data_IF_239251009009
#
_entry.id   IF_239251009009
#
_cell.length_a   1.000
_cell.length_b   1.000
_cell.length_c   1.000
_cell.angle_alpha   90.00
_cell.angle_beta   90.00
_cell.angle_gamma   90.00
#
_symmetry.space_group_name_H-M   'P 1'
#
loop_
_entity.id
_entity.type
_entity.pdbx_description
1 polymer ?
#
# COMPACT_ATOMS: atom_id res chain seq x y z
N UNK A 1 -65.23 -22.03 59.81
CA UNK A 1 -65.31 -22.35 58.87
C UNK A 1 -63.99 -22.18 57.76
N UNK A 2 -63.22 -23.41 57.41
CA UNK A 2 -62.94 -23.85 56.07
C UNK A 2 -63.19 -22.56 55.05
N UNK A 3 -61.57 -23.02 54.07
CA UNK A 3 -61.45 -23.75 53.18
C UNK A 3 -60.19 -23.79 52.85
N UNK A 4 -58.58 -24.62 52.89
CA UNK A 4 -58.74 -25.19 52.02
C UNK A 4 -57.64 -24.81 50.96
N UNK A 5 -56.65 -25.08 50.57
CA UNK A 5 -55.49 -24.59 49.37
C UNK A 5 -56.06 -26.26 48.46
N UNK A 6 -55.81 -26.32 46.87
CA UNK A 6 -54.67 -26.43 46.30
C UNK A 6 -54.48 -25.66 44.66
N UNK A 7 -53.10 -26.11 44.76
CA UNK A 7 -52.69 -26.32 42.88
C UNK A 7 -52.69 -25.58 41.82
N UNK A 8 -52.16 -25.51 40.86
CA UNK A 8 -50.71 -25.81 40.48
C UNK A 8 -50.40 -24.55 39.24
N UNK A 9 -49.11 -25.13 39.03
CA UNK A 9 -48.20 -24.83 37.35
C UNK A 9 -48.35 -23.95 36.56
N UNK A 10 -47.14 -23.32 36.20
CA UNK A 10 -47.30 -22.00 35.24
C UNK A 10 -45.95 -21.49 35.12
N UNK A 11 -44.69 -22.62 34.41
CA UNK A 11 -43.74 -22.06 34.35
C UNK A 11 -43.47 -21.10 33.24
N UNK A 12 -42.59 -19.96 32.83
CA UNK A 12 -42.74 -19.28 31.72
C UNK A 12 -41.09 -19.74 31.38
N UNK A 13 -41.05 -20.51 29.98
CA UNK A 13 -39.64 -20.41 29.80
C UNK A 13 -39.16 -18.77 29.88
N UNK A 14 -38.20 -19.03 30.02
CA UNK A 14 -36.63 -17.52 30.54
C UNK A 14 -36.22 -18.61 29.12
N UNK A 15 -36.64 -18.46 27.88
CA UNK A 15 -35.58 -17.92 26.39
C UNK A 15 -34.30 -17.31 26.95
N UNK A 16 -32.88 -17.93 26.93
CA UNK A 16 -31.75 -17.35 26.95
C UNK A 16 -31.44 -16.51 25.51
N UNK A 17 -31.28 -15.03 25.84
CA UNK A 17 -30.83 -13.97 25.10
C UNK A 17 -29.64 -14.23 25.44
N UNK A 18 -28.85 -15.36 24.52
CA UNK A 18 -27.69 -15.23 24.31
C UNK A 18 -27.02 -14.58 23.26
N UNK A 19 -25.59 -13.55 23.68
CA UNK A 19 -25.16 -12.62 22.55
C UNK A 19 -25.35 -13.56 21.75
N UNK A 20 -25.24 -13.22 20.36
CA UNK A 20 -24.58 -13.35 19.45
C UNK A 20 -23.22 -12.79 18.99
N UNK A 21 -22.10 -13.80 19.35
CA UNK A 21 -21.02 -13.25 19.39
C UNK A 21 -20.88 -13.60 17.59
N UNK A 22 -21.12 -12.12 16.97
CA UNK A 22 -20.72 -12.34 15.71
C UNK A 22 -18.94 -12.95 15.21
N UNK A 23 -19.18 -13.85 15.01
CA UNK A 23 -17.87 -14.61 14.29
C UNK A 23 -16.86 -12.76 13.47
N UNK A 24 -16.20 -12.34 14.73
CA UNK A 24 -14.95 -11.67 13.59
C UNK A 24 -14.33 -12.45 12.87
N UNK A 25 -14.67 -12.76 11.25
CA UNK A 25 -14.24 -13.58 10.54
C UNK A 25 -12.47 -13.08 10.28
N UNK A 26 -11.54 -13.73 10.77
CA UNK A 26 -10.18 -13.49 10.64
C UNK A 26 -9.93 -13.26 8.81
N UNK A 27 -10.25 -12.57 8.15
CA UNK A 27 -9.46 -12.30 6.88
C UNK A 27 -8.01 -12.63 6.89
N UNK A 28 -7.57 -13.92 7.31
CA UNK A 28 -5.95 -14.33 6.22
C UNK A 28 -5.97 -14.25 5.53
N UNK A 29 -5.99 -13.39 4.76
CA UNK A 29 -5.77 -13.74 2.59
C UNK A 29 -4.37 -12.91 2.86
N UNK A 30 -3.24 -12.97 2.39
CA UNK A 30 -2.26 -12.41 1.76
C UNK A 30 -1.60 -13.49 1.32
N UNK A 31 -1.75 -13.80 0.17
CA UNK A 31 -1.37 -15.03 -0.92
C UNK A 31 -0.88 -14.46 -2.32
N UNK A 32 0.57 -13.74 -2.05
CA UNK A 32 0.94 -12.67 -2.76
C UNK A 32 1.65 -11.78 -1.96
N UNK A 33 2.86 -12.25 -1.77
CA UNK A 33 3.52 -10.99 -0.99
C UNK A 33 3.64 -9.89 -1.60
N UNK A 34 3.30 -8.77 -1.33
CA UNK A 34 4.35 -7.23 -1.70
C UNK A 34 5.49 -6.94 -1.15
N UNK A 35 6.52 -6.27 -2.04
CA UNK A 35 7.63 -6.26 -1.95
C UNK A 35 7.68 -6.49 -0.23
N UNK A 36 8.85 -7.36 0.06
CA UNK A 36 9.03 -7.56 1.15
C UNK A 36 9.58 -6.08 2.35
N UNK A 37 8.89 -5.97 2.83
CA UNK A 37 9.04 -4.47 3.88
C UNK A 37 9.20 -4.92 5.57
N UNK A 38 10.53 -4.54 5.80
CA UNK A 38 11.67 -4.82 7.05
C UNK A 38 11.65 -3.84 7.94
N UNK A 39 11.79 -4.37 9.24
CA UNK A 39 12.01 -3.67 10.89
C UNK A 39 13.97 -3.69 10.72
N UNK A 40 14.17 -2.48 10.67
CA UNK A 40 15.44 -2.44 10.68
C UNK A 40 16.41 -1.86 12.45
N UNK A 41 15.73 -1.27 12.99
CA UNK A 41 16.05 -0.58 14.06
C UNK A 41 16.58 -1.92 15.12
N UNK A 42 16.43 -2.70 14.85
CA UNK A 42 15.95 -4.11 16.04
C UNK A 42 15.41 -4.10 17.51
N UNK A 43 14.69 -3.31 17.37
CA UNK A 43 13.85 -2.81 18.48
C UNK A 43 12.47 -3.30 17.52
N UNK A 44 11.27 -3.84 17.97
CA UNK A 44 10.07 -4.01 17.10
C UNK A 44 9.55 -2.73 16.69
N UNK A 45 8.24 -2.57 16.12
CA UNK A 45 7.57 -1.32 15.08
C UNK A 45 6.93 -0.24 16.60
N UNK A 46 6.76 -1.10 17.50
CA UNK A 46 7.02 -0.60 19.59
C UNK A 46 8.07 0.59 19.54
N UNK A 47 9.02 0.36 18.70
CA UNK A 47 10.17 0.74 19.64
C UNK A 47 11.14 1.94 19.14
N UNK A 48 10.34 2.25 17.76
CA UNK A 48 10.88 3.47 17.32
C UNK A 48 10.07 3.85 16.34
N UNK A 49 9.23 3.46 15.90
CA UNK A 49 7.61 3.82 15.12
C UNK A 49 6.67 4.41 16.42
N UNK A 50 5.97 5.65 15.94
CA UNK A 50 5.21 6.08 16.60
C UNK A 50 3.97 5.83 15.62
N UNK A 51 2.54 5.50 16.12
CA UNK A 51 1.45 6.06 15.29
C UNK A 51 1.43 7.18 15.37
N UNK A 52 0.58 7.36 14.53
CA UNK A 52 0.26 8.66 14.16
C UNK A 52 -0.57 9.89 15.55
N UNK A 53 -0.26 10.82 15.79
CA UNK A 53 -0.58 11.58 17.07
C UNK A 53 -1.85 12.50 16.37
N UNK A 54 -2.74 13.09 17.01
CA UNK A 54 -3.98 14.06 17.07
C UNK A 54 -3.33 15.32 16.07
N UNK A 55 -2.03 15.25 16.52
CA UNK A 55 -1.19 16.98 16.19
C UNK A 55 -0.76 16.14 14.83
N UNK A 56 -0.41 15.01 14.60
CA UNK A 56 0.64 14.75 12.59
C UNK A 56 -0.92 14.63 11.86
N UNK A 57 -2.70 14.92 12.47
CA UNK A 57 -3.55 14.59 12.11
C UNK A 57 -3.66 15.84 11.56
N UNK A 58 -3.19 16.58 11.07
CA UNK A 58 -3.60 17.31 10.15
C UNK A 58 -2.47 17.65 9.10
N UNK A 59 -1.44 17.40 9.59
CA UNK A 59 -0.03 17.53 8.11
C UNK A 59 -0.36 16.08 7.43
N UNK A 60 -0.62 14.96 8.36
CA UNK A 60 -1.17 13.41 7.45
C UNK A 60 -2.11 13.10 7.13
N UNK A 61 -3.40 14.06 7.15
CA UNK A 61 -4.50 13.43 7.18
C UNK A 61 -4.97 13.01 5.82
N UNK A 62 -4.01 13.43 5.17
CA UNK A 62 -4.15 12.99 3.36
C UNK A 62 -3.62 11.38 3.45
N UNK A 63 -2.98 10.90 4.31
CA UNK A 63 -2.94 9.20 4.23
C UNK A 63 -3.83 8.24 4.10
N UNK A 64 -3.60 7.67 3.29
CA UNK A 64 -5.09 6.30 2.96
C UNK A 64 -4.57 5.01 3.03
N UNK A 65 -5.29 4.30 2.89
CA UNK A 65 -4.95 2.66 2.03
C UNK A 65 -5.40 2.72 0.53
N UNK A 66 -4.91 2.30 -0.27
CA UNK A 66 -5.49 1.80 -1.30
C UNK A 66 -5.35 0.47 -1.70
N UNK A 67 -6.95 -0.03 -1.78
CA UNK A 67 -7.12 -1.70 -1.69
C UNK A 67 -7.97 -1.96 -3.03
N UNK A 68 -7.27 -3.15 -3.63
CA UNK A 68 -7.94 -3.60 -5.03
C UNK A 68 -8.24 -4.60 -4.51
N UNK A 69 -9.34 -4.74 -5.42
CA UNK A 69 -9.94 -6.31 -5.44
C UNK A 69 -9.69 -6.81 -6.73
N UNK A 70 -9.20 -8.14 -7.07
CA UNK A 70 -9.20 -8.74 -8.02
C UNK A 70 -10.22 -9.79 -8.52
N UNK A 71 -11.07 -9.28 -9.35
CA UNK A 71 -12.60 -10.28 -9.54
C UNK A 71 -12.29 -11.51 -9.94
N UNK A 72 -11.24 -12.36 -10.42
CA UNK A 72 -10.28 -13.34 -10.89
C UNK A 72 -10.06 -14.21 -9.62
N UNK A 73 -9.80 -13.54 -8.15
CA UNK A 73 -9.65 -13.92 -6.91
C UNK A 73 -10.54 -13.29 -6.09
N UNK A 74 -11.67 -13.78 -5.82
CA UNK A 74 -12.54 -13.30 -4.79
C UNK A 74 -12.03 -12.91 -3.94
N UNK A 75 -12.05 -12.66 -2.38
CA UNK A 75 -11.66 -12.47 -1.29
C UNK A 75 -10.18 -12.13 -1.28
N UNK A 76 -9.32 -11.93 -1.79
CA UNK A 76 -8.24 -10.70 -1.59
C UNK A 76 -8.06 -9.89 -1.96
N UNK A 77 -7.95 -9.11 -1.35
CA UNK A 77 -7.48 -7.29 -1.16
C UNK A 77 -6.23 -7.31 -0.70
N UNK A 78 -5.96 -6.74 -1.76
CA UNK A 78 -4.63 -5.94 -1.72
C UNK A 78 -4.23 -4.47 -1.35
N UNK A 79 -3.08 -4.23 -0.69
CA UNK A 79 -3.29 -2.75 0.27
C UNK A 79 -1.85 -2.63 -0.27
N UNK A 80 -2.20 -1.03 -0.32
CA UNK A 80 -0.59 -0.15 -0.35
C UNK A 80 -1.26 0.96 0.64
N UNK A 81 -0.31 1.66 1.01
CA UNK A 81 -0.76 2.81 1.60
C UNK A 81 -0.39 3.93 0.28
N UNK A 82 -1.16 5.03 0.31
CA UNK A 82 -1.14 6.19 -0.81
C UNK A 82 -0.99 7.29 0.36
N UNK A 83 -0.38 8.69 -0.57
CA UNK A 83 -0.94 9.75 0.13
C UNK A 83 -1.56 10.97 -0.97
N UNK A 84 -2.49 11.70 -0.57
CA UNK A 84 -3.49 12.46 -1.40
C UNK A 84 -1.97 13.42 -1.41
N UNK A 85 -1.23 13.97 -3.05
CA UNK A 85 -0.47 14.89 -2.89
C UNK A 85 -0.88 15.90 -4.21
N UNK A 86 -0.41 17.19 -4.18
CA UNK A 86 -0.59 18.27 -5.43
C UNK A 86 -2.15 18.72 -5.77
N UNK A 87 -3.67 18.17 -5.37
CA UNK A 87 -4.49 17.56 -5.09
C UNK A 87 -5.51 17.06 -4.41
N UNK A 88 -6.46 17.48 -4.12
CA UNK A 88 -7.61 16.14 -2.57
C UNK A 88 -7.98 15.16 -3.48
N UNK A 89 -8.51 15.33 -4.88
CA UNK A 89 -8.49 13.78 -5.66
C UNK A 89 -7.15 13.63 -6.29
N UNK A 90 -5.80 13.55 -6.09
CA UNK A 90 -4.95 13.02 -6.52
C UNK A 90 -3.77 12.12 -5.62
N UNK A 91 -3.43 10.68 -5.91
CA UNK A 91 -3.32 10.09 -4.35
C UNK A 91 -1.71 9.88 -5.54
N UNK A 92 -0.45 9.58 -4.52
CA UNK A 92 0.68 8.83 -4.87
C UNK A 92 0.66 7.32 -4.76
N UNK A 93 0.84 6.72 -4.74
CA UNK A 93 1.61 5.25 -4.24
C UNK A 93 2.74 4.36 -5.31
N UNK A 94 2.78 2.62 -4.46
CA UNK A 94 4.03 2.22 -5.48
C UNK A 94 2.71 1.67 -6.50
N UNK A 95 3.24 1.24 -7.81
CA UNK A 95 2.91 1.01 -8.85
C UNK A 95 2.18 -0.57 -8.45
N UNK A 96 3.30 -1.73 -8.43
CA UNK A 96 3.20 -3.35 -7.98
C UNK A 96 1.88 -3.52 -7.28
N UNK A 97 0.99 -2.36 -6.46
CA UNK A 97 -0.36 -2.88 -5.91
C UNK A 97 -1.50 -3.28 -7.16
N UNK A 98 -1.25 -2.77 -8.59
CA UNK A 98 -1.74 -2.80 -9.40
C UNK A 98 -1.74 -4.21 -10.21
N UNK A 99 -0.61 -4.64 -10.26
CA UNK A 99 -0.11 -5.57 -10.43
C UNK A 99 0.49 -7.23 -10.32
N UNK A 100 -0.08 -8.40 -10.42
CA UNK A 100 -0.46 -9.36 -9.88
C UNK A 100 -0.34 -10.66 -11.00
N UNK A 101 0.71 -11.48 -10.30
CA UNK A 101 1.03 -12.86 -11.14
C UNK A 101 1.41 -14.01 -10.49
N UNK A 102 1.63 -15.50 -10.70
CA UNK A 102 2.56 -15.74 -10.12
C UNK A 102 4.23 -15.87 -10.23
N UNK A 103 4.82 -15.50 -8.89
CA UNK A 103 5.93 -15.70 -9.40
C UNK A 103 6.77 -17.06 -9.83
N UNK A 104 7.61 -17.20 -10.56
CA UNK A 104 8.61 -16.13 -11.06
C UNK A 104 8.50 -15.24 -12.59
N UNK A 105 7.14 -15.07 -12.80
CA UNK A 105 7.02 -14.48 -14.14
C UNK A 105 6.71 -12.90 -14.34
N UNK A 106 7.69 -12.89 -16.25
CA UNK A 106 7.32 -11.17 -16.87
C UNK A 106 6.02 -11.17 -16.83
N UNK A 107 4.95 -11.57 -16.45
CA UNK A 107 3.65 -11.19 -17.14
C UNK A 107 2.73 -11.23 -15.56
N UNK A 108 3.53 -9.79 -14.54
CA UNK A 108 2.15 -9.33 -13.65
C UNK A 108 0.98 -8.87 -14.19
N UNK A 109 -0.15 -9.18 -14.20
CA UNK A 109 -1.12 -9.24 -14.93
C UNK A 109 -1.86 -7.84 -14.00
N UNK A 110 -1.90 -6.59 -14.80
CA UNK A 110 -2.82 -5.06 -14.53
C UNK A 110 -4.00 -5.53 -13.83
N UNK A 111 -4.19 -5.19 -12.86
CA UNK A 111 -5.62 -5.10 -12.36
C UNK A 111 -6.14 -4.01 -12.66
N UNK A 112 -7.78 -3.58 -13.07
CA UNK A 112 -8.09 -2.31 -13.46
C UNK A 112 -8.19 -1.15 -11.97
N UNK A 113 -7.31 -0.10 -12.14
CA UNK A 113 -7.77 1.04 -11.26
C UNK A 113 -8.97 1.20 -10.85
N UNK A 114 -10.16 0.88 -11.68
CA UNK A 114 -11.42 0.89 -10.83
C UNK A 114 -12.14 0.24 -10.05
N UNK A 115 -11.61 -1.07 -9.66
CA UNK A 115 -11.44 -2.11 -9.02
C UNK A 115 -10.77 -1.86 -7.61
N UNK A 116 -10.75 -0.64 -7.38
CA UNK A 116 -9.83 0.22 -6.57
C UNK A 116 -10.26 1.09 -5.88
N UNK A 117 -10.33 1.33 -4.38
CA UNK A 117 -10.42 2.76 -3.59
C UNK A 117 -9.24 3.20 -2.58
N UNK A 118 -9.60 4.24 -2.34
CA UNK A 118 -8.65 5.29 -1.70
C UNK A 118 -9.18 4.80 -0.62
N UNK A 119 -8.79 4.82 0.83
CA UNK A 119 -9.49 4.63 2.29
C UNK A 119 -8.85 5.61 2.97
N UNK A 120 -9.75 6.51 3.83
CA UNK A 120 -8.96 7.36 4.93
C UNK A 120 -9.41 6.72 6.12
N UNK A 121 -8.98 6.99 7.50
CA UNK A 121 -9.06 6.55 8.42
C UNK A 121 -9.19 7.32 9.42
N UNK A 122 -10.33 7.94 10.52
CA UNK A 122 -9.99 8.83 11.36
C UNK A 122 -8.79 8.46 12.63
N UNK A 123 -8.76 9.18 13.71
CA UNK A 123 -7.54 8.79 14.85
C UNK A 123 -8.23 7.82 16.00
N UNK A 124 -9.22 7.26 15.75
CA UNK A 124 -10.16 5.81 15.93
C UNK A 124 -10.42 4.80 15.20
N UNK A 125 -9.47 4.70 14.29
CA UNK A 125 -9.36 3.77 13.10
C UNK A 125 -10.33 3.65 12.26
N UNK A 126 -11.39 4.24 12.35
CA UNK A 126 -12.85 4.15 11.56
C UNK A 126 -12.33 4.75 9.96
N UNK A 127 -13.09 4.08 9.32
CA UNK A 127 -13.46 4.37 7.97
C UNK A 127 -13.61 6.13 8.20
N UNK A 128 -13.27 7.05 7.81
CA UNK A 128 -13.82 8.44 7.47
C UNK A 128 -14.19 8.32 6.29
N UNK A 129 -13.78 7.93 5.48
CA UNK A 129 -13.82 8.24 3.49
C UNK A 129 -13.73 6.92 2.57
N UNK A 130 -14.41 6.29 1.81
CA UNK A 130 -13.87 5.72 0.85
C UNK A 130 -14.50 6.21 -0.15
N UNK A 131 -13.10 6.38 -1.39
CA UNK A 131 -13.47 6.98 -2.63
C UNK A 131 -13.02 5.84 -3.60
N UNK A 132 -13.63 5.53 -4.80
CA UNK A 132 -13.38 4.66 -5.68
C UNK A 132 -12.25 5.25 -6.20
N UNK A 133 -11.03 4.58 -7.09
CA UNK A 133 -10.43 5.50 -8.34
C UNK A 133 -10.67 5.35 -9.23
N UNK A 134 -10.44 6.32 -9.78
CA UNK A 134 -11.14 6.92 -11.80
C UNK A 134 -10.24 6.56 -12.62
N UNK A 135 -8.69 6.61 -12.37
CA UNK A 135 -7.54 5.70 -12.89
C UNK A 135 -6.26 5.82 -12.24
N UNK A 136 -5.61 5.31 -12.63
CA UNK A 136 -4.09 5.59 -12.33
C UNK A 136 -3.25 5.66 -13.22
N UNK A 137 -2.19 6.65 -13.59
CA UNK A 137 -0.60 6.55 -14.49
C UNK A 137 0.43 6.23 -13.37
N UNK A 138 1.07 5.25 -14.62
CA UNK A 138 2.27 4.37 -14.17
C UNK A 138 3.64 4.20 -15.35
N UNK A 139 4.72 4.67 -15.18
CA UNK A 139 4.87 4.33 -16.24
C UNK A 139 4.92 2.39 -16.54
N UNK A 140 4.79 1.40 -15.32
CA UNK A 140 4.59 0.00 -15.22
C UNK A 140 3.59 -0.51 -16.07
N UNK A 141 2.38 0.76 -16.92
CA UNK A 141 1.49 0.76 -17.64
C UNK A 141 2.29 0.01 -18.91
N UNK A 142 3.65 0.23 -19.27
CA UNK A 142 4.04 -0.31 -20.03
C UNK A 142 4.79 -1.63 -19.99
N UNK A 143 4.75 -2.75 -20.82
CA UNK A 143 5.00 -3.93 -20.40
C UNK A 143 6.22 -4.68 -19.75
N UNK A 144 7.12 -3.81 -20.92
CA UNK A 144 8.27 -3.51 -20.79
C UNK A 144 9.28 -3.38 -19.75
N UNK A 145 8.16 -2.29 -18.47
CA UNK A 145 9.16 -1.43 -17.67
C UNK A 145 8.15 -2.39 -16.41
N UNK A 146 7.34 -3.34 -16.60
CA UNK A 146 6.83 -4.05 -15.48
C UNK A 146 8.37 -4.62 -14.53
N UNK A 147 7.35 -4.70 -13.16
CA UNK A 147 8.75 -5.13 -12.41
C UNK A 147 10.30 -4.67 -12.74
N UNK A 148 9.68 -3.53 -12.40
CA UNK A 148 11.31 -2.98 -13.09
C UNK A 148 10.93 -1.46 -12.02
N UNK A 149 11.47 -1.56 -10.53
CA UNK A 149 11.62 -1.18 -9.26
C UNK A 149 12.09 0.47 -9.34
N UNK A 150 13.19 0.97 -10.16
CA UNK A 150 13.33 2.12 -11.14
C UNK A 150 11.77 3.20 -11.52
N UNK A 151 10.81 2.13 -11.78
CA UNK A 151 9.70 2.72 -12.15
C UNK A 151 8.38 2.55 -11.57
N UNK A 152 8.35 1.89 -10.35
CA UNK A 152 7.73 1.32 -9.66
C UNK A 152 7.05 2.73 -8.55
N UNK A 153 5.73 3.33 -9.27
CA UNK A 153 5.03 4.53 -8.92
C UNK A 153 3.81 4.19 -9.52
N UNK A 154 2.80 4.94 -9.09
CA UNK A 154 1.60 5.20 -9.78
C UNK A 154 1.00 6.69 -9.22
N UNK A 155 0.67 7.01 -9.94
CA UNK A 155 -0.39 8.32 -9.65
C UNK A 155 -1.86 8.38 -10.11
N UNK A 156 -2.90 7.81 -8.83
CA UNK A 156 -4.27 8.12 -9.10
C UNK A 156 -5.07 9.18 -9.36
N UNK A 157 -6.01 8.76 -9.81
CA UNK A 157 -7.36 10.19 -9.65
C UNK A 157 -8.14 9.76 -8.60
N UNK A 158 -8.69 10.20 -8.06
CA UNK A 158 -10.06 9.52 -7.43
C UNK A 158 -11.49 10.51 -8.24
N UNK A 159 -12.09 9.65 -7.74
CA UNK A 159 -13.36 10.11 -7.99
C UNK A 159 -14.15 11.40 -7.38
N UNK A 160 -13.85 11.33 -6.74
CA UNK A 160 -14.14 13.00 -5.79
C UNK A 160 -12.90 13.05 -5.21
N UNK A 161 -12.59 14.64 -4.77
CA UNK A 161 -11.84 15.01 -3.82
C UNK A 161 -12.01 14.70 -1.99
N UNK A 162 -10.70 14.18 -1.59
CA UNK A 162 -11.23 13.83 -0.29
C UNK A 162 -11.38 15.15 0.82
N UNK A 163 -11.24 14.97 2.04
CA UNK A 163 -12.11 16.06 2.43
C UNK A 163 -10.68 16.11 3.98
N UNK A 164 -10.07 17.22 3.52
CA UNK A 164 -8.39 17.38 3.89
C UNK A 164 -8.14 18.85 4.12
N UNK A 165 -7.47 18.52 5.56
CA UNK A 165 -6.90 20.47 5.68
C UNK A 165 -5.49 20.82 5.11
N UNK A 166 -4.86 19.93 4.84
CA UNK A 166 -3.55 20.24 4.22
C UNK A 166 -2.96 19.27 3.36
N UNK A 167 -2.49 19.72 1.93
CA UNK A 167 -2.17 18.63 1.06
C UNK A 167 -0.55 19.02 0.67
N UNK A 168 1.01 18.20 1.32
CA UNK A 168 1.70 18.17 0.85
C UNK A 168 2.23 18.82 -0.06
N UNK A 169 3.46 19.32 -0.94
CA UNK A 169 4.09 19.40 -1.77
C UNK A 169 4.82 18.04 -2.32
N UNK A 170 4.79 17.50 -3.50
CA UNK A 170 5.76 16.50 -3.83
C UNK A 170 6.91 17.41 -4.58
N UNK A 171 7.66 17.28 -4.24
CA UNK A 171 9.11 17.66 -4.20
C UNK A 171 10.43 17.00 -5.27
N UNK A 172 10.99 17.38 -6.04
CA UNK A 172 12.29 16.65 -6.57
C UNK A 172 13.40 16.60 -6.07
N UNK A 173 13.61 15.04 -5.51
CA UNK A 173 14.80 15.04 -4.61
C UNK A 173 16.29 14.92 -5.23
N UNK A 174 17.18 15.55 -4.83
CA UNK A 174 18.58 15.13 -6.24
C UNK A 174 19.67 15.00 -5.27
N UNK A 175 19.08 15.28 -3.63
CA UNK A 175 20.25 15.24 -2.51
C UNK A 175 21.28 13.85 -2.89
N UNK A 176 22.80 13.73 -2.73
CA UNK A 176 23.56 13.16 -2.23
C UNK A 176 23.76 12.94 -0.76
N UNK A 177 22.90 12.19 0.12
CA UNK A 177 23.31 11.61 1.32
C UNK A 177 22.65 12.54 2.43
N UNK A 178 22.58 11.24 3.35
CA UNK A 178 21.75 11.11 4.98
C UNK A 178 20.78 12.12 5.13
N UNK A 179 19.94 12.23 4.29
CA UNK A 179 18.59 13.48 4.97
C UNK A 179 18.15 12.33 5.81
N UNK A 180 17.33 13.12 7.18
CA UNK A 180 16.64 12.54 7.74
C UNK A 180 15.32 12.46 7.69
N UNK A 181 14.40 11.88 7.44
CA UNK A 181 13.10 11.39 6.78
C UNK A 181 12.56 11.16 7.83
N UNK A 182 11.29 11.05 7.65
CA UNK A 182 10.04 10.26 8.36
C UNK A 182 9.19 9.50 6.94
N UNK A 183 9.33 8.13 7.33
CA UNK A 183 8.03 7.58 6.53
C UNK A 183 7.13 7.40 7.14
N UNK A 184 6.36 7.73 6.39
CA UNK A 184 4.63 7.62 6.93
C UNK A 184 4.02 6.69 6.07
N UNK A 185 3.05 5.25 6.78
CA UNK A 185 3.20 4.45 5.81
C UNK A 185 1.75 3.97 6.98
N UNK A 186 1.20 2.88 6.63
CA UNK A 186 0.57 1.66 7.29
C UNK A 186 1.45 0.42 7.09
N UNK A 187 1.12 -0.11 8.21
CA UNK A 187 2.08 -1.33 8.51
C UNK A 187 0.77 -2.47 9.31
N UNK A 188 0.95 -3.28 8.24
CA UNK A 188 0.36 -4.84 8.68
C UNK A 188 1.58 -5.68 9.33
N UNK A 189 0.65 -6.24 10.90
CA UNK A 189 1.81 -7.11 11.29
C UNK A 189 1.65 -6.11 13.07
N UNK A 190 1.60 -4.78 12.93
CA UNK A 190 1.40 -4.43 14.33
C UNK A 190 -0.04 -4.45 14.28
N UNK A 191 -0.58 -5.44 14.70
CA UNK A 191 -1.98 -5.68 16.06
C UNK A 191 -3.00 -4.67 15.10
N UNK A 192 -3.28 -5.34 14.02
CA UNK A 192 -5.05 -4.61 13.55
C UNK A 192 -5.09 -3.41 13.54
N UNK A 193 -4.19 -2.29 13.91
CA UNK A 193 -4.43 -0.51 13.80
C UNK A 193 -4.43 -0.52 12.10
N UNK A 194 -5.60 0.75 12.13
CA UNK A 194 -6.21 0.88 10.86
C UNK A 194 -5.32 2.59 10.86
N UNK A 195 -4.27 2.46 11.67
CA UNK A 195 -3.27 3.96 11.44
C UNK A 195 -2.67 4.11 10.56
N UNK A 196 -1.71 4.84 9.82
CA UNK A 196 -0.21 5.18 9.59
C UNK A 196 0.93 5.13 10.36
N UNK A 197 1.98 4.70 10.61
CA UNK A 197 2.85 5.10 11.33
C UNK A 197 3.89 6.15 10.77
N UNK A 198 4.63 7.23 11.55
CA UNK A 198 5.81 7.82 11.41
C UNK A 198 7.21 6.38 11.63
N UNK A 199 7.54 6.44 10.76
CA UNK A 199 9.09 6.27 11.35
C UNK A 199 10.25 6.68 10.53
N UNK A 200 10.97 7.25 11.70
CA UNK A 200 12.26 8.14 11.08
C UNK A 200 13.62 7.61 11.13
N UNK A 201 13.72 7.75 9.45
CA UNK A 201 15.13 6.84 9.37
C UNK A 201 16.16 8.15 8.75
N UNK A 202 17.12 7.49 8.06
CA UNK A 202 18.45 8.60 7.08
C UNK A 202 18.03 7.80 5.72
N UNK A 203 18.27 8.59 4.68
CA UNK A 203 18.58 8.24 3.43
C UNK A 203 19.64 8.23 2.77
N UNK A 204 20.29 6.88 1.85
CA UNK A 204 21.34 7.08 1.38
C UNK A 204 21.23 6.67 0.20
N UNK A 205 22.18 6.78 -0.67
CA UNK A 205 22.18 6.28 -1.95
C UNK A 205 22.05 4.74 -2.31
N UNK A 206 21.35 4.55 -3.14
CA UNK A 206 20.80 3.08 -3.42
C UNK A 206 22.08 2.41 -3.93
N UNK A 207 23.08 1.01 -3.69
CA UNK A 207 23.53 0.28 -3.58
C UNK A 207 23.56 -0.18 -5.01
N UNK A 208 24.59 -0.07 -5.67
CA UNK A 208 24.88 -0.11 -7.41
C UNK A 208 25.01 -1.58 -7.08
N UNK A 209 26.06 -2.51 -6.51
CA UNK A 209 25.23 -3.89 -6.15
C UNK A 209 24.05 -4.75 -6.08
N UNK A 210 23.37 -3.94 -5.62
CA UNK A 210 21.77 -4.43 -5.78
C UNK A 210 20.96 -4.38 -6.69
N UNK A 211 21.18 -4.66 -7.87
CA UNK A 211 20.60 -4.20 -9.16
C UNK A 211 19.14 -5.68 -9.66
N UNK A 212 19.17 -6.30 -8.53
CA UNK A 212 18.50 -8.02 -9.28
C UNK A 212 17.93 -8.13 -7.54
N UNK A 213 16.54 -8.42 -7.79
CA UNK A 213 16.16 -9.55 -6.39
C UNK A 213 15.93 -10.73 -7.20
N UNK A 214 16.83 -11.26 -6.75
CA UNK A 214 16.20 -12.83 -7.33
C UNK A 214 15.20 -13.59 -6.67
N UNK A 215 14.89 -12.96 -5.91
CA UNK A 215 13.26 -13.68 -4.58
C UNK A 215 12.40 -13.28 -5.45
N UNK A 216 12.68 -12.00 -5.76
CA UNK A 216 10.70 -11.07 -6.09
C UNK A 216 10.56 -11.23 -7.48
N UNK A 217 12.12 -11.84 -8.24
CA UNK A 217 12.14 -11.36 -9.91
C UNK A 217 11.78 -10.04 -10.38
N UNK A 218 12.36 -8.79 -9.23
CA UNK A 218 12.11 -7.27 -9.57
C UNK A 218 13.91 -7.43 -10.17
N UNK A 219 13.47 -6.17 -10.92
CA UNK A 219 14.59 -5.62 -11.24
C UNK A 219 14.80 -4.23 -11.25
N UNK A 220 15.88 -3.87 -11.30
CA UNK A 220 16.29 -2.37 -10.92
C UNK A 220 17.81 -1.84 -12.73
N UNK A 221 16.67 -1.20 -13.04
CA UNK A 221 17.57 -0.79 -14.16
C UNK A 221 18.42 0.82 -14.06
N UNK A 222 18.14 1.32 -12.68
CA UNK A 222 18.61 2.29 -12.13
C UNK A 222 18.56 3.14 -11.00
N UNK A 223 19.52 2.40 -10.36
CA UNK A 223 20.06 2.77 -9.04
C UNK A 223 19.82 4.16 -8.80
N UNK A 224 20.44 5.43 -9.39
CA UNK A 224 20.18 6.68 -9.34
C UNK A 224 18.88 6.96 -8.97
N UNK A 225 17.81 6.62 -9.44
CA UNK A 225 16.57 6.53 -9.82
C UNK A 225 15.77 6.63 -7.60
N UNK A 226 16.74 5.48 -7.34
CA UNK A 226 16.30 4.88 -5.89
C UNK A 226 17.48 5.02 -4.54
N UNK A 227 16.63 5.01 -3.59
CA UNK A 227 17.42 5.47 -2.19
C UNK A 227 17.22 4.06 -1.35
N UNK A 228 17.95 3.59 -0.58
CA UNK A 228 18.04 3.25 0.91
C UNK A 228 18.13 4.17 2.07
N UNK A 229 17.02 3.24 3.02
CA UNK A 229 16.46 4.23 3.98
C UNK A 229 16.50 3.00 5.28
N UNK A 230 17.07 3.65 6.25
CA UNK A 230 16.86 3.01 7.71
C UNK A 230 15.56 2.58 8.50
N UNK A 231 14.54 3.86 7.78
CA UNK A 231 13.29 3.75 8.24
C UNK A 231 12.59 3.08 8.43
N UNK A 232 12.33 2.39 10.01
CA UNK A 232 11.66 0.63 9.77
C UNK A 232 10.25 0.52 8.79
N UNK A 233 9.83 -0.32 8.25
CA UNK A 233 8.77 -0.53 7.51
C UNK A 233 8.25 -2.27 7.51
N UNK A 234 6.95 -2.20 7.21
CA UNK A 234 6.49 -4.23 6.89
C UNK A 234 4.98 -4.51 6.22
N UNK A 235 4.99 -4.77 5.82
CA UNK A 235 3.75 -5.40 4.56
C UNK A 235 3.04 -4.59 4.50
N UNK A 236 2.56 -3.85 3.89
CA UNK A 236 1.37 -2.61 3.67
C UNK A 236 1.88 -1.09 3.15
N UNK A 237 3.29 -1.03 4.08
CA UNK A 237 3.96 -0.05 3.63
C UNK A 237 4.49 0.45 2.63
N UNK A 238 3.94 -0.46 1.33
CA UNK A 238 4.82 0.16 0.10
C UNK A 238 3.34 0.86 -0.84
N UNK A 239 4.19 2.54 -0.91
CA UNK A 239 3.38 3.19 -1.28
C UNK A 239 3.28 4.59 -0.26
N UNK A 240 4.23 4.38 1.23
CA UNK A 240 4.53 5.10 1.76
C UNK A 240 5.40 6.10 1.15
N UNK A 241 4.93 7.81 2.03
CA UNK A 241 6.12 8.23 1.17
C UNK A 241 6.93 8.72 2.44
N UNK A 242 8.04 9.24 2.04
CA UNK A 242 9.48 9.50 2.48
C UNK A 242 9.08 11.29 2.60
N UNK A 243 8.78 11.56 3.85
CA UNK A 243 8.61 13.30 3.80
C UNK A 243 9.99 13.82 4.28
N UNK A 244 10.58 14.98 3.86
CA UNK A 244 11.50 15.78 4.59
C UNK A 244 10.64 17.29 5.44
N UNK A 245 10.80 16.93 6.58
CA UNK A 245 10.73 18.14 7.36
C UNK A 245 10.49 19.52 7.23
N UNK A 246 11.99 19.37 7.11
CA UNK A 246 13.04 20.79 6.42
C UNK A 246 12.27 21.18 5.62
N UNK A 247 11.91 20.38 4.64
CA UNK A 247 11.28 20.74 3.30
C UNK A 247 10.01 21.66 3.09
N UNK A 248 9.15 20.42 4.48
CA UNK A 248 8.02 20.44 4.31
C UNK A 248 7.31 19.61 2.82
N UNK A 249 8.46 18.59 2.64
CA UNK A 249 7.81 18.30 1.40
C UNK A 249 7.77 16.45 1.37
N UNK A 250 6.47 15.69 0.22
CA UNK A 250 7.08 14.46 0.07
C UNK A 250 8.28 14.45 -0.77
N UNK A 251 9.06 13.51 -0.86
CA UNK A 251 10.21 13.36 -1.57
C UNK A 251 10.58 12.21 -2.00
N UNK A 252 9.99 11.16 -1.88
CA UNK A 252 9.73 9.70 -2.84
C UNK A 252 8.78 9.17 -1.94
N UNK A 253 9.17 7.75 -2.66
CA UNK A 253 8.08 6.93 -1.97
C UNK A 253 9.06 5.28 -1.97
N UNK A 254 8.08 4.61 -1.12
CA UNK A 254 8.36 3.41 -0.47
C UNK A 254 7.93 2.36 -1.36
N UNK A 255 8.96 1.17 -1.30
CA UNK A 255 8.54 0.35 -2.36
C UNK A 255 8.60 -0.79 -1.70
N UNK A 256 9.97 -1.20 -0.63
CA UNK A 256 9.86 -2.51 -0.10
C UNK A 256 11.28 -2.29 0.31
N UNK A 257 11.81 -3.60 0.56
CA UNK A 257 13.29 -3.70 1.46
C UNK A 257 14.22 -5.07 0.68
N UNK A 258 15.26 -4.78 0.46
CA UNK A 258 16.57 -5.64 0.56
C UNK A 258 17.08 -6.44 1.43
N UNK A 259 17.03 -7.54 2.15
CA UNK A 259 17.94 -8.09 3.44
C UNK A 259 18.71 -9.43 3.09
N UNK A 260 19.78 -9.78 3.25
CA UNK A 260 20.71 -10.90 3.04
C UNK A 260 20.66 -11.82 4.35
N UNK A 261 20.75 -10.54 5.21
CA UNK A 261 21.04 -10.78 6.77
C UNK A 261 19.78 -11.97 7.20
N UNK A 262 20.51 -12.91 8.11
CA UNK A 262 19.99 -14.08 8.79
C UNK A 262 18.96 -13.00 10.46
N UNK A 263 19.31 -12.39 10.47
CA UNK A 263 18.82 -10.96 11.60
C UNK A 263 18.99 -9.91 11.01
N UNK A 264 17.75 -8.94 10.81
CA UNK A 264 17.46 -7.87 10.23
C UNK A 264 17.66 -6.72 11.31
N UNK A 265 18.90 -5.69 10.41
CA UNK A 265 19.24 -4.53 11.41
C UNK A 265 19.73 -3.68 9.83
N UNK A 266 19.49 -2.59 9.93
CA UNK A 266 19.75 -1.74 9.03
C UNK A 266 21.26 -1.51 8.87
N UNK A 267 21.96 -2.26 7.75
CA UNK A 267 22.96 -2.39 6.56
C UNK A 267 22.98 -1.82 5.91
N UNK A 268 23.80 -0.65 4.98
CA UNK A 268 23.51 0.03 3.72
C UNK A 268 23.82 -1.36 2.53
N UNK A 269 24.51 -2.10 3.11
CA UNK A 269 24.59 -2.65 1.52
C UNK A 269 24.88 -4.54 1.87
N UNK A 270 23.88 -4.32 2.75
CA UNK A 270 23.00 -5.87 2.75
C UNK A 270 21.58 -5.68 3.50
N UNK A 271 20.99 -4.73 4.49
CA UNK A 271 20.07 -5.14 4.88
C UNK A 271 19.18 -3.75 4.82
N UNK A 272 18.27 -3.09 4.10
CA UNK A 272 17.90 -1.72 4.26
C UNK A 272 16.28 -1.59 3.65
N UNK A 273 15.20 -1.06 4.17
CA UNK A 273 14.24 -0.48 2.91
C UNK A 273 14.50 0.22 1.44
N UNK A 274 13.95 0.88 0.49
CA UNK A 274 14.08 0.82 -0.13
C UNK A 274 12.94 1.62 -0.59
N UNK A 275 13.23 3.21 -1.68
CA UNK A 275 12.05 4.12 -1.92
C UNK A 275 12.66 4.18 -3.71
N UNK A 276 12.20 5.20 -4.26
CA UNK A 276 12.13 5.56 -5.56
C UNK A 276 12.00 7.31 -5.50
N UNK A 277 12.85 7.64 -5.40
CA UNK A 277 13.11 9.68 -5.65
C UNK A 277 12.19 10.04 -6.50
N UNK A 278 11.22 11.03 -6.06
CA UNK A 278 10.41 11.62 -6.68
C UNK A 278 11.69 12.62 -8.06
N UNK A 279 11.21 12.69 -8.93
CA UNK A 279 12.07 13.00 -10.29
C UNK A 279 11.50 14.33 -10.82
N UNK A 280 11.51 15.21 -11.69
CA UNK A 280 10.77 15.73 -12.54
C UNK A 280 9.69 15.38 -13.34
N UNK A 281 9.92 14.38 -13.53
CA UNK A 281 9.28 13.28 -14.37
C UNK A 281 7.89 12.77 -13.63
N UNK A 282 7.95 12.42 -12.42
CA UNK A 282 7.35 12.18 -11.92
C UNK A 282 6.23 13.24 -11.10
N UNK A 283 6.85 14.06 -10.13
CA UNK A 283 5.89 15.50 -10.30
C UNK A 283 5.56 16.38 -11.12
N UNK A 284 5.68 15.83 -12.80
CA UNK A 284 4.69 16.16 -13.69
C UNK A 284 3.75 15.15 -14.24
N UNK A 285 4.23 13.96 -13.86
CA UNK A 285 2.44 12.82 -13.38
C UNK A 285 1.85 12.71 -12.78
N UNK A 286 2.38 13.55 -11.20
CA UNK A 286 1.31 14.12 -10.71
C UNK A 286 0.47 15.49 -11.24
N UNK A 287 0.96 16.55 -11.80
CA UNK A 287 0.45 17.58 -12.23
C UNK A 287 -0.61 17.55 -13.33
N UNK A 288 -0.15 16.23 -14.11
CA UNK A 288 -1.24 15.66 -15.11
C UNK A 288 -2.48 14.89 -14.84
N UNK A 289 -2.37 14.39 -13.47
CA UNK A 289 -3.73 13.73 -13.03
C UNK A 289 -4.39 14.97 -11.92
N UNK A 290 -3.61 16.12 -11.45
CA UNK A 290 -4.16 17.23 -10.93
C UNK A 290 -4.98 18.22 -12.39
N UNK A 291 -4.59 17.60 -13.29
CA UNK A 291 -5.46 18.58 -14.26
C UNK A 291 -6.02 17.57 -15.14
N UNK A 292 -6.27 16.78 -14.91
CA UNK A 292 -7.06 15.23 -15.79
C UNK A 292 -6.73 15.83 -17.06
N UNK A 293 -5.53 15.31 -16.92
CA UNK A 293 -5.12 15.21 -18.73
C UNK A 293 -3.81 14.09 -18.65
N UNK A 294 -4.62 12.84 -18.58
CA UNK A 294 -3.43 11.73 -18.39
C UNK A 294 -3.58 11.12 -20.01
N UNK A 295 -1.86 10.53 -20.13
CA UNK A 295 -1.42 10.20 -21.10
C UNK A 295 -2.03 8.65 -21.32
N UNK A 296 -2.65 8.19 -22.55
CA UNK A 296 -3.23 7.12 -22.95
C UNK A 296 -2.02 5.75 -22.22
N UNK A 297 -1.13 6.19 -22.93
CA UNK A 297 0.37 5.43 -22.93
C UNK A 297 0.75 4.31 -21.48
N UNK A 298 0.43 5.54 -20.34
CA UNK A 298 0.91 5.89 -18.87
C UNK A 298 -0.46 4.91 -17.85
N UNK A 299 -1.64 5.17 -19.25
CA UNK A 299 -2.99 4.49 -18.03
C UNK A 299 -2.94 3.26 -17.75
N UNK A 300 -2.76 2.81 -16.70
CA UNK A 300 -3.16 1.54 -16.08
C UNK A 300 -4.03 0.86 -16.61
N UNK A 301 -4.29 -0.98 -17.69
CA UNK A 301 -5.56 -0.86 -17.87
C UNK A 301 -5.26 -2.53 -17.40
N UNK A 302 -6.41 -3.36 -17.25
CA UNK A 302 -6.68 -4.84 -17.33
C UNK A 302 -5.62 -5.07 -18.24
N UNK A 303 -5.24 -6.56 -17.76
CA UNK A 303 -4.39 -7.34 -18.99
C UNK A 303 -5.33 -8.53 -19.35
N UNK A 304 -5.96 -8.16 -20.71
CA UNK A 304 -6.74 -9.20 -20.76
C UNK A 304 -7.99 -8.86 -21.37
N UNK A 305 -9.48 -9.42 -21.84
CA UNK A 305 -10.82 -9.38 -21.56
C UNK A 305 -10.82 -10.78 -21.10
N UNK A 306 -11.24 -10.51 -19.63
CA UNK A 306 -12.23 -11.91 -19.75
C UNK A 306 -12.55 -13.04 -20.46
N UNK A 307 -13.00 -12.51 -21.30
CA UNK A 307 -13.49 -13.54 -22.02
C UNK A 307 -12.59 -14.46 -23.26
N UNK A 308 -11.92 -13.86 -23.02
CA UNK A 308 -10.54 -14.68 -24.14
C UNK A 308 -9.82 -15.71 -23.57
N UNK A 309 -9.61 -15.72 -22.24
CA UNK A 309 -9.04 -16.45 -21.53
C UNK A 309 -9.96 -18.26 -21.30
N UNK A 310 -11.03 -18.29 -21.31
CA UNK A 310 -11.68 -19.48 -21.19
C UNK A 310 -11.47 -20.95 -22.61
N UNK A 311 -11.43 -19.98 -24.07
CA UNK A 311 -11.59 -20.51 -24.88
C UNK A 311 -9.92 -21.39 -25.43
N UNK A 312 -8.92 -21.35 -24.15
CA UNK A 312 -7.93 -22.10 -23.81
C UNK A 312 -8.14 -23.56 -23.33
N UNK A 313 -9.28 -24.44 -23.56
CA UNK A 313 -9.38 -25.40 -23.41
C UNK A 313 -8.07 -26.66 -24.05
N UNK A 314 -7.39 -27.02 -23.07
CA UNK A 314 -6.42 -28.30 -24.06
C UNK A 314 -7.58 -29.26 -25.08
N UNK A 315 -7.53 -29.15 -26.17
CA UNK A 315 -7.55 -30.58 -26.78
C UNK A 315 -7.16 -31.77 -26.41
N UNK A 316 -8.31 -32.28 -26.07
CA UNK A 316 -7.78 -33.95 -26.04
C UNK A 316 -7.00 -34.44 -26.94
N UNK A 317 -6.25 -35.39 -26.49
CA UNK A 317 -5.71 -35.95 -27.69
C UNK A 317 -6.78 -36.91 -28.24
N UNK A 318 -6.56 -37.07 -29.76
CA UNK A 318 -7.69 -38.29 -30.02
C UNK A 318 -6.81 -39.33 -29.83
N UNK A 319 -7.54 -40.38 -29.15
CA UNK A 319 -7.33 -41.89 -29.16
C UNK A 319 -7.30 -42.17 -30.43
#
# INVERSE_FOLDING_TARGET
>A
MAFRFPSKAGAPCVLARRPLLVPVTAMLLSVGTPAQAIILSGRGPAGGAAPMSADDGGRFAGVGRVECRDPATPGAAYAATGWVLGSADTVVTAAHVFFRGPRPVRAARAVDPANCAFILYDLNEQVRETIPVRYALSPWASAGLRNDSSYDVAVLKLDRPVKIDAIPVAMPFRGAGRALVDLVAFHAGAGEMQRAWITRGRLDDFPPGQLRDDRTGLRITSAPRLFSASADSSPGSSGGMYYDERLRAAIGVHLGALCTLARPRYDRDACFNYGLRFTPSIVAMVDMVVRDRPIPSKRIRADGDPARLVQARPERPRG
#
